data_IF_164405295592
#
_entry.id   IF_164405295592
#
_cell.length_a   1.000
_cell.length_b   1.000
_cell.length_c   1.000
_cell.angle_alpha   90.00
_cell.angle_beta   90.00
_cell.angle_gamma   90.00
#
_symmetry.space_group_name_H-M   'P 1'
#
loop_
_entity.id
_entity.type
_entity.pdbx_description
1 polymer ?
#
# COMPACT_ATOMS: atom_id res chain seq x y z
N UNK A 1 12.50 -24.60 8.80
CA UNK A 1 12.58 -23.39 8.79
C UNK A 1 11.63 -22.64 7.60
N UNK A 2 10.61 -22.22 8.68
CA UNK A 2 9.36 -20.84 7.64
C UNK A 2 9.55 -19.78 7.41
N UNK A 3 9.46 -19.64 5.72
CA UNK A 3 9.69 -18.09 5.66
C UNK A 3 8.32 -17.55 5.36
N UNK A 4 8.19 -16.55 6.48
CA UNK A 4 6.88 -15.53 5.82
C UNK A 4 7.11 -14.64 4.42
N UNK A 5 6.53 -14.95 3.76
CA UNK A 5 6.22 -14.70 2.24
C UNK A 5 5.54 -15.44 1.53
N UNK A 6 4.72 -14.13 0.86
CA UNK A 6 3.32 -14.40 -0.09
C UNK A 6 3.37 -15.33 -1.31
N UNK A 7 2.59 -16.18 -1.86
CA UNK A 7 2.73 -16.91 -2.89
C UNK A 7 3.77 -16.16 -3.87
N UNK A 8 4.29 -17.29 -4.39
CA UNK A 8 5.08 -17.01 -5.73
C UNK A 8 4.61 -15.63 -6.71
N UNK A 9 3.17 -16.02 -7.42
CA UNK A 9 2.24 -15.53 -8.34
C UNK A 9 1.67 -14.16 -7.39
N UNK A 10 1.32 -13.94 -6.36
CA UNK A 10 1.19 -12.16 -5.20
C UNK A 10 2.53 -11.50 -5.39
N UNK A 11 3.87 -12.46 -5.41
CA UNK A 11 4.64 -11.28 -5.01
C UNK A 11 5.54 -11.04 -6.25
N UNK A 12 5.26 -11.66 -7.23
CA UNK A 12 5.46 -11.46 -9.03
C UNK A 12 4.57 -10.74 -9.33
N UNK A 13 3.19 -10.60 -9.02
CA UNK A 13 2.20 -9.86 -9.83
C UNK A 13 2.45 -8.21 -8.87
N UNK A 14 2.46 -8.06 -7.80
CA UNK A 14 2.91 -6.92 -7.51
C UNK A 14 4.07 -6.22 -7.11
N UNK A 15 5.33 -6.67 -7.47
CA UNK A 15 6.71 -5.99 -7.98
C UNK A 15 6.57 -5.57 -8.75
N UNK A 16 5.79 -6.06 -9.91
CA UNK A 16 5.99 -5.45 -11.45
C UNK A 16 4.07 -4.19 -11.31
N UNK A 17 4.38 -2.86 -11.56
CA UNK A 17 3.76 -1.90 -11.30
C UNK A 17 2.58 -1.80 -12.10
N UNK A 18 2.93 -2.19 -13.68
CA UNK A 18 1.84 -2.22 -14.67
C UNK A 18 0.96 -3.54 -14.27
N UNK A 19 1.58 -4.83 -13.88
CA UNK A 19 0.95 -6.17 -13.95
C UNK A 19 -0.74 -5.63 -12.44
N UNK A 20 0.12 -4.71 -11.56
CA UNK A 20 -0.67 -4.09 -10.53
C UNK A 20 -1.64 -3.59 -10.86
N UNK A 21 -1.30 -2.47 -12.26
CA UNK A 21 -2.81 -1.90 -12.38
C UNK A 21 -3.59 -2.44 -13.28
N UNK A 22 -2.96 -3.64 -14.41
CA UNK A 22 -3.98 -4.44 -14.77
C UNK A 22 -5.05 -5.24 -14.15
N UNK A 23 -4.12 -6.01 -12.99
CA UNK A 23 -5.22 -6.89 -12.12
C UNK A 23 -6.08 -5.94 -11.12
N UNK A 24 -6.06 -5.05 -10.61
CA UNK A 24 -6.65 -3.92 -10.06
C UNK A 24 -8.00 -3.34 -10.84
N UNK A 25 -7.49 -2.99 -12.48
CA UNK A 25 -8.80 -2.79 -13.12
C UNK A 25 -9.58 -3.95 -13.57
N UNK A 26 -9.06 -5.10 -13.38
CA UNK A 26 -9.82 -6.37 -13.68
C UNK A 26 -10.79 -6.74 -12.66
N UNK A 27 -10.83 -6.62 -11.94
CA UNK A 27 -11.13 -5.94 -10.45
C UNK A 27 -12.17 -5.38 -9.67
N UNK A 28 -11.99 -4.32 -10.81
CA UNK A 28 -12.71 -3.19 -11.21
C UNK A 28 -12.67 -2.13 -9.84
N UNK A 29 -11.91 -2.23 -9.41
CA UNK A 29 -10.82 -1.31 -8.56
C UNK A 29 -10.03 -0.12 -9.06
N UNK A 30 -10.57 1.15 -8.30
CA UNK A 30 -9.65 2.13 -8.80
C UNK A 30 -8.31 2.22 -8.83
N UNK A 31 -7.27 2.48 -9.98
CA UNK A 31 -5.57 2.89 -10.35
C UNK A 31 -5.95 3.53 -11.29
N UNK A 32 -4.99 4.56 -10.82
CA UNK A 32 -4.46 5.79 -12.09
C UNK A 32 -3.82 5.06 -13.27
N UNK A 33 -4.09 5.90 -14.36
CA UNK A 33 -4.07 5.28 -15.59
C UNK A 33 -2.58 4.73 -15.96
N UNK A 34 -2.27 3.83 -16.52
CA UNK A 34 -0.88 3.24 -16.35
C UNK A 34 -0.66 2.05 -17.70
N UNK A 35 0.90 2.94 -18.15
CA UNK A 35 1.35 2.93 -19.57
C UNK A 35 2.53 2.70 -19.78
N UNK A 36 3.05 1.39 -20.65
CA UNK A 36 4.11 1.35 -20.69
C UNK A 36 5.04 2.36 -21.27
N UNK A 37 6.08 3.15 -20.78
CA UNK A 37 6.62 4.45 -21.60
C UNK A 37 7.20 4.04 -22.96
N UNK A 38 7.32 2.88 -23.68
CA UNK A 38 7.91 2.93 -24.82
C UNK A 38 6.52 2.96 -25.80
N UNK A 39 4.99 2.77 -25.28
CA UNK A 39 3.94 2.66 -25.84
C UNK A 39 2.97 4.11 -25.26
N UNK A 40 3.86 5.06 -24.55
CA UNK A 40 2.99 6.28 -24.19
C UNK A 40 2.91 7.14 -25.91
N UNK A 41 1.52 7.42 -25.74
CA UNK A 41 1.52 8.61 -27.13
C UNK A 41 1.01 9.99 -26.30
N UNK A 42 0.96 10.09 -25.19
CA UNK A 42 0.57 11.25 -24.32
C UNK A 42 -0.89 11.63 -24.28
N UNK A 43 -1.95 10.60 -24.10
CA UNK A 43 -2.73 9.86 -24.02
C UNK A 43 -3.53 10.57 -22.18
N UNK A 44 -2.09 10.58 -21.51
CA UNK A 44 -2.71 11.33 -19.97
C UNK A 44 -2.20 12.46 -19.94
N UNK A 45 -3.21 13.05 -19.06
CA UNK A 45 -2.83 14.88 -18.92
C UNK A 45 -1.72 15.33 -18.10
N UNK A 46 -0.94 16.05 -18.16
CA UNK A 46 0.28 16.19 -17.35
C UNK A 46 -0.13 17.08 -16.14
N UNK A 47 0.61 16.99 -14.61
CA UNK A 47 1.19 16.08 -14.62
C UNK A 47 1.53 14.42 -14.96
N UNK A 48 2.57 13.88 -15.19
CA UNK A 48 2.65 12.16 -14.92
C UNK A 48 3.96 12.03 -14.05
N UNK A 49 3.44 10.65 -13.80
CA UNK A 49 5.25 9.87 -13.26
C UNK A 49 5.51 9.24 -14.05
N UNK A 50 6.74 8.80 -14.31
CA UNK A 50 7.63 8.30 -14.98
C UNK A 50 8.16 7.25 -14.09
N UNK A 51 7.55 6.06 -13.54
CA UNK A 51 9.07 4.96 -12.66
C UNK A 51 9.29 3.82 -13.37
N UNK A 52 10.00 3.51 -12.73
CA UNK A 52 10.59 1.72 -12.60
C UNK A 52 9.00 0.84 -12.65
N UNK A 53 8.96 -0.26 -13.25
CA UNK A 53 8.06 -0.84 -12.86
C UNK A 53 8.38 -2.23 -12.13
N UNK A 54 9.43 -2.24 -11.47
CA UNK A 54 10.11 -2.83 -10.43
C UNK A 54 10.98 -2.26 -8.95
N UNK A 55 10.50 -0.88 -9.47
CA UNK A 55 11.71 0.15 -8.37
C UNK A 55 11.18 -0.18 -7.09
N UNK A 56 11.77 -0.12 -5.92
CA UNK A 56 11.28 -0.08 -4.50
C UNK A 56 11.85 1.33 -3.79
N UNK A 57 11.39 1.92 -2.77
CA UNK A 57 11.33 3.23 -2.28
C UNK A 57 11.45 4.36 -3.00
N UNK A 58 10.87 4.23 -4.12
CA UNK A 58 10.91 5.54 -5.40
C UNK A 58 12.20 5.68 -6.09
N UNK A 59 13.04 4.89 -5.57
CA UNK A 59 14.87 5.60 -6.43
C UNK A 59 13.80 4.94 -8.18
N UNK A 60 14.12 5.81 -8.79
CA UNK A 60 13.78 5.96 -10.49
C UNK A 60 12.38 6.39 -10.36
N UNK A 61 11.91 7.41 -9.71
CA UNK A 61 10.77 8.17 -10.30
C UNK A 61 10.88 9.40 -10.33
N UNK A 62 10.15 9.81 -11.50
CA UNK A 62 10.30 11.42 -11.77
C UNK A 62 8.24 11.95 -12.27
N UNK A 63 8.59 13.20 -11.72
CA UNK A 63 7.31 13.88 -12.15
C UNK A 63 7.71 14.66 -12.74
N UNK A 64 6.87 14.52 -14.07
CA UNK A 64 6.72 15.31 -14.96
C UNK A 64 6.11 16.26 -15.73
N UNK A 65 5.94 17.47 -15.80
CA UNK A 65 5.06 18.76 -15.30
C UNK A 65 4.74 18.97 -17.01
N UNK A 66 5.66 18.38 -18.35
CA UNK A 66 4.83 19.01 -19.41
C UNK A 66 5.77 17.93 -20.41
N UNK A 67 6.02 17.97 -21.52
CA UNK A 67 6.16 17.46 -23.02
C UNK A 67 7.84 17.38 -22.76
N UNK A 68 8.39 18.94 -22.31
CA UNK A 68 9.45 19.42 -22.90
C UNK A 68 10.61 18.40 -21.66
N UNK A 69 10.17 18.21 -20.48
CA UNK A 69 10.77 17.47 -19.51
C UNK A 69 10.30 15.97 -19.80
N UNK A 70 9.55 15.29 -20.42
CA UNK A 70 9.25 14.00 -21.04
C UNK A 70 10.72 13.97 -21.69
N UNK A 71 10.77 14.62 -22.81
CA UNK A 71 11.77 14.32 -23.69
C UNK A 71 13.20 14.54 -22.95
N UNK A 72 13.40 15.29 -22.32
CA UNK A 72 14.50 15.21 -21.05
C UNK A 72 14.96 14.43 -20.53
N UNK A 73 13.66 13.66 -19.78
CA UNK A 73 13.87 12.36 -18.84
C UNK A 73 13.96 11.01 -19.90
N UNK A 74 13.43 10.91 -21.00
CA UNK A 74 13.25 9.83 -22.10
C UNK A 74 14.82 9.94 -22.45
N UNK A 75 15.55 11.16 -22.51
CA UNK A 75 17.19 11.03 -23.61
C UNK A 75 18.27 10.59 -22.23
N UNK A 76 17.51 10.66 -21.11
CA UNK A 76 18.21 9.98 -19.69
C UNK A 76 18.37 8.47 -19.78
N UNK A 77 17.12 8.08 -20.15
CA UNK A 77 16.62 6.70 -19.65
C UNK A 77 17.34 5.62 -21.13
N UNK A 78 17.93 4.78 -20.43
CA UNK A 78 18.60 3.35 -21.06
C UNK A 78 17.53 2.83 -21.87
N UNK A 79 16.85 2.21 -21.09
CA UNK A 79 16.02 1.14 -21.86
C UNK A 79 14.04 1.32 -20.96
N UNK A 80 13.50 2.25 -21.91
CA UNK A 80 12.34 2.58 -21.63
C UNK A 80 11.27 1.64 -21.43
N UNK A 81 11.35 0.21 -21.56
CA UNK A 81 10.70 -1.23 -21.60
C UNK A 81 10.77 -1.66 -19.58
N UNK A 82 11.62 -1.23 -19.33
CA UNK A 82 11.45 -1.17 -17.57
C UNK A 82 10.63 -0.05 -17.18
N UNK A 83 10.27 1.19 -17.60
CA UNK A 83 9.54 2.20 -16.89
C UNK A 83 7.75 2.45 -17.64
N UNK A 84 7.67 3.05 -16.69
CA UNK A 84 6.02 3.01 -16.86
C UNK A 84 5.98 4.31 -16.77
N UNK A 85 4.44 5.20 -17.21
CA UNK A 85 3.81 6.42 -17.46
C UNK A 85 2.77 6.00 -16.57
N UNK A 86 2.83 7.05 -15.50
CA UNK A 86 1.56 6.41 -14.42
C UNK A 86 0.72 8.16 -14.52
N UNK A 87 -0.21 8.03 -14.57
CA UNK A 87 -1.16 9.26 -13.90
C UNK A 87 -0.85 9.82 -12.46
N UNK A 88 -0.88 11.29 -12.71
CA UNK A 88 -0.62 11.90 -11.16
C UNK A 88 -1.77 11.98 -10.61
N UNK A 89 -2.15 11.29 -9.72
CA UNK A 89 -3.66 11.61 -9.29
C UNK A 89 -3.02 11.46 -7.66
N UNK A 90 -4.36 12.75 -7.28
CA UNK A 90 -4.49 13.13 -5.93
C UNK A 90 -2.96 14.01 -5.41
N UNK A 91 -3.02 14.08 -3.68
CA UNK A 91 -1.94 14.79 -3.39
C UNK A 91 -1.19 14.46 -2.28
N UNK A 92 -0.21 14.35 -2.33
CA UNK A 92 0.64 13.46 -0.60
C UNK A 92 0.14 14.00 0.68
N UNK A 93 -0.82 14.99 0.65
CA UNK A 93 -1.56 14.72 1.85
C UNK A 93 -2.81 14.06 2.25
N UNK A 94 -3.35 13.39 0.93
CA UNK A 94 -4.22 12.65 0.94
C UNK A 94 -3.84 10.93 0.66
N UNK A 95 -2.46 10.64 0.88
CA UNK A 95 -2.19 9.64 0.94
C UNK A 95 -2.33 8.62 2.04
N UNK A 96 -2.89 7.05 2.14
CA UNK A 96 -3.31 6.45 2.72
C UNK A 96 -2.30 4.91 2.35
N UNK A 97 -2.25 4.16 3.38
CA UNK A 97 -1.84 2.87 3.49
C UNK A 97 -2.71 2.10 3.98
N UNK A 98 -2.95 1.21 3.47
CA UNK A 98 -4.05 -0.16 4.15
C UNK A 98 -3.29 -1.42 4.18
N UNK A 99 -2.97 -2.08 5.38
CA UNK A 99 -2.77 -3.14 5.42
C UNK A 99 -3.70 -3.94 5.04
N UNK A 100 -3.85 -5.25 4.80
CA UNK A 100 -4.91 -6.55 4.66
C UNK A 100 -4.21 -7.62 4.98
N UNK A 101 -4.11 -8.36 6.38
CA UNK A 101 -3.96 -10.34 6.76
C UNK A 101 -4.84 -11.09 6.52
N UNK A 102 -4.86 -12.18 6.00
CA UNK A 102 -5.75 -12.95 5.58
C UNK A 102 -5.15 -14.46 6.00
N UNK A 103 -5.54 -15.52 6.59
CA UNK A 103 -5.18 -16.41 6.70
C UNK A 103 -6.29 -17.40 6.77
N UNK A 104 -6.14 -18.62 7.10
CA UNK A 104 -7.35 -19.74 6.55
C UNK A 104 -9.02 -19.72 7.68
N UNK A 105 -8.79 -18.73 8.33
CA UNK A 105 -9.77 -18.40 9.91
C UNK A 105 -10.28 -16.86 9.33
N UNK A 106 -9.23 -16.09 9.01
CA UNK A 106 -9.22 -14.39 9.90
C UNK A 106 -8.73 -13.78 8.33
N UNK A 107 -9.91 -12.55 8.07
CA UNK A 107 -9.26 -11.67 7.25
C UNK A 107 -9.69 -10.22 7.96
N UNK A 108 -8.50 -9.55 8.77
CA UNK A 108 -8.62 -8.50 9.54
C UNK A 108 -7.65 -7.02 8.24
N UNK A 109 -8.11 -6.16 8.53
CA UNK A 109 -7.57 -4.48 7.93
C UNK A 109 -7.43 -3.61 8.51
N UNK A 110 -6.29 -2.81 8.44
CA UNK A 110 -6.41 -1.44 8.81
C UNK A 110 -5.50 -0.91 7.98
N UNK A 111 -6.51 0.62 8.15
CA UNK A 111 -5.99 1.64 7.53
C UNK A 111 -5.30 2.75 7.72
N UNK A 112 -4.48 3.47 7.59
CA UNK A 112 -4.27 4.80 8.22
C UNK A 112 -4.38 6.20 6.71
N UNK A 113 -4.73 6.93 7.56
CA UNK A 113 -3.73 7.84 6.63
C UNK A 113 -2.66 8.73 6.92
N UNK A 114 -1.55 8.44 6.30
CA UNK A 114 -0.49 9.18 6.72
C UNK A 114 0.45 10.11 6.39
N UNK A 115 1.91 10.47 6.64
CA UNK A 115 2.37 11.63 5.75
C UNK A 115 3.78 11.03 6.10
N UNK A 116 4.28 11.11 4.90
CA UNK A 116 6.14 10.61 4.98
C UNK A 116 6.83 11.82 5.22
N UNK A 117 8.24 11.38 5.70
CA UNK A 117 9.67 12.74 5.88
C UNK A 117 10.38 11.57 5.54
N UNK A 118 10.96 11.96 4.62
CA UNK A 118 12.58 10.84 4.32
C UNK A 118 11.95 9.43 3.87
N UNK A 119 10.91 9.89 2.97
CA UNK A 119 10.38 8.44 3.00
C UNK A 119 9.98 7.44 4.09
N UNK A 120 10.18 7.65 5.26
CA UNK A 120 9.52 6.29 6.82
C UNK A 120 7.63 7.49 6.19
N UNK A 121 7.28 7.07 7.56
CA UNK A 121 6.21 7.55 7.91
C UNK A 121 6.40 8.73 9.26
N UNK A 122 5.95 9.78 8.97
CA UNK A 122 5.81 10.88 10.18
C UNK A 122 4.97 10.75 11.18
N UNK A 123 3.67 10.52 10.26
CA UNK A 123 2.35 10.76 11.06
C UNK A 123 1.59 9.60 10.36
N UNK A 124 0.66 9.02 11.43
CA UNK A 124 -0.14 7.63 10.70
C UNK A 124 -1.25 7.92 11.73
N UNK A 125 -2.25 7.89 10.95
CA UNK A 125 -3.90 8.27 11.59
C UNK A 125 -5.09 6.93 11.36
N UNK A 126 -5.73 6.80 12.23
CA UNK A 126 -6.10 5.09 11.57
C UNK A 126 -7.69 5.97 11.11
N UNK A 127 -7.95 5.38 10.14
CA UNK A 127 -9.00 5.85 9.41
C UNK A 127 -10.22 4.41 8.86
N UNK A 128 -11.32 4.28 8.96
CA UNK A 128 -12.37 3.34 8.89
C UNK A 128 -12.76 3.59 7.51
N UNK A 129 -11.92 3.83 6.52
CA UNK A 129 -12.25 3.93 5.31
C UNK A 129 -13.07 2.71 4.60
N UNK A 130 -14.15 2.68 4.38
CA UNK A 130 -15.05 1.99 4.00
C UNK A 130 -14.53 1.51 2.66
N UNK A 131 -14.66 2.17 1.69
CA UNK A 131 -14.04 1.26 0.22
C UNK A 131 -12.60 1.04 0.06
N UNK A 132 -11.40 1.45 0.77
CA UNK A 132 -10.50 0.68 1.04
C UNK A 132 -10.62 -0.85 1.77
N UNK A 133 -10.95 -0.57 2.65
CA UNK A 133 -11.63 -1.99 3.22
C UNK A 133 -12.37 -2.91 2.57
N UNK A 134 -13.51 -2.51 1.58
CA UNK A 134 -13.85 -3.19 0.30
C UNK A 134 -12.68 -3.40 -0.35
N UNK A 135 -11.86 -2.90 -0.84
CA UNK A 135 -10.92 -2.68 -1.46
C UNK A 135 -10.27 -4.37 -1.47
N UNK A 136 -9.65 -4.10 -0.26
CA UNK A 136 -8.47 -4.72 0.54
C UNK A 136 -9.07 -6.34 0.99
N UNK A 137 -10.14 -6.45 1.17
CA UNK A 137 -11.26 -7.70 1.31
C UNK A 137 -11.22 -8.53 -0.36
N UNK A 138 -11.84 -7.58 -1.28
CA UNK A 138 -11.61 -8.43 -2.78
C UNK A 138 -10.50 -8.85 -3.24
N UNK A 139 -9.22 -7.60 -3.21
CA UNK A 139 -8.30 -8.43 -3.29
C UNK A 139 -7.49 -9.43 -2.48
N UNK A 140 -7.71 -9.17 -1.54
CA UNK A 140 -7.38 -10.61 -0.38
C UNK A 140 -7.78 -11.84 -0.79
N UNK A 141 -9.00 -12.08 -1.14
CA UNK A 141 -10.07 -12.72 -1.61
C UNK A 141 -9.76 -13.59 -2.87
N UNK A 142 -9.62 -12.54 -3.71
CA UNK A 142 -9.37 -12.72 -5.13
C UNK A 142 -8.30 -14.02 -5.55
N UNK A 143 -6.92 -13.16 -4.45
CA UNK A 143 -5.79 -13.60 -5.06
C UNK A 143 -5.32 -14.94 -3.95
N UNK A 144 -6.54 -15.06 -3.19
CA UNK A 144 -6.52 -16.32 -1.85
C UNK A 144 -5.28 -15.90 -1.54
N UNK A 145 -5.57 -14.62 -0.79
CA UNK A 145 -4.28 -14.38 -0.38
C UNK A 145 -3.67 -15.28 1.03
N UNK A 146 -2.59 -15.45 1.31
CA UNK A 146 -2.00 -15.97 2.94
C UNK A 146 -0.89 -15.21 3.31
N UNK A 147 -1.52 -14.71 4.26
CA UNK A 147 0.01 -13.71 4.95
C UNK A 147 -0.74 -12.07 4.81
N UNK A 148 0.06 -11.05 4.43
CA UNK A 148 -0.07 -9.96 4.58
C UNK A 148 0.52 -8.80 3.79
N UNK A 149 -0.03 -8.09 3.27
CA UNK A 149 0.15 -6.95 2.09
C UNK A 149 0.11 -5.55 2.31
N UNK A 150 0.34 -4.86 1.63
CA UNK A 150 0.52 -3.39 2.15
C UNK A 150 -0.01 -2.72 0.71
N UNK A 151 -1.15 -2.06 1.16
CA UNK A 151 -2.12 -1.30 -0.94
C UNK A 151 -1.50 0.27 -0.43
N UNK A 152 -1.05 0.88 -0.99
CA UNK A 152 -1.36 2.74 -1.28
C UNK A 152 -1.59 3.03 -2.02
N UNK A 153 -2.79 4.19 -1.63
CA UNK A 153 -3.78 4.57 -2.45
C UNK A 153 -3.66 5.97 -2.12
N UNK A 154 -4.65 6.90 -2.70
CA UNK A 154 -4.71 8.19 -2.58
C UNK A 154 -5.84 8.81 -2.66
N UNK A 155 -6.68 9.76 -1.91
CA UNK A 155 -8.00 9.73 -1.97
C UNK A 155 -7.89 11.38 -3.60
N UNK A 156 -8.71 11.39 -3.82
CA UNK A 156 -9.53 12.00 -4.76
C UNK A 156 -11.12 12.49 -4.81
N UNK A 157 -11.77 13.25 -4.65
CA UNK A 157 -12.76 13.77 -4.21
C UNK A 157 -13.53 12.27 -3.48
N UNK A 158 -14.46 11.34 -3.47
CA UNK A 158 -15.19 10.55 -2.18
C UNK A 158 -14.12 9.07 -2.94
N UNK A 159 -13.39 9.24 -4.26
CA UNK A 159 -12.68 7.50 -4.65
C UNK A 159 -11.60 7.78 -3.72
N UNK A 160 -10.74 6.47 -4.03
CA UNK A 160 -9.90 5.99 -3.31
C UNK A 160 -8.86 5.39 -4.72
N UNK A 161 -7.79 5.78 -5.13
CA UNK A 161 -6.58 5.58 -6.20
C UNK A 161 -5.82 4.46 -5.43
N UNK A 162 -5.67 3.10 -6.22
CA UNK A 162 -4.52 2.15 -5.80
C UNK A 162 -3.36 2.31 -6.76
N UNK A 163 -2.51 2.79 -6.12
CA UNK A 163 -0.95 3.07 -7.25
C UNK A 163 0.04 2.38 -6.84
N UNK A 164 0.29 1.56 -5.85
CA UNK A 164 0.94 0.30 -5.40
C UNK A 164 0.59 -0.69 -4.31
N UNK A 165 1.14 -2.08 -4.43
CA UNK A 165 0.70 -2.88 -3.85
C UNK A 165 2.16 -3.60 -2.98
N UNK A 166 2.69 -3.76 -2.25
CA UNK A 166 3.51 -3.96 -1.63
C UNK A 166 3.27 -5.72 -1.24
N UNK A 167 3.68 -6.85 -1.58
CA UNK A 167 3.33 -8.49 -1.27
C UNK A 167 4.43 -8.77 -0.02
N UNK A 168 4.32 -7.78 1.30
CA UNK A 168 5.29 -7.87 2.09
C UNK A 168 4.56 -6.98 3.72
N UNK A 169 5.72 -7.29 4.46
CA UNK A 169 4.80 -6.23 5.16
C UNK A 169 5.78 -4.46 4.84
N UNK A 170 5.39 -3.91 5.71
CA UNK A 170 5.47 -2.31 5.49
C UNK A 170 6.36 -1.73 6.62
N UNK A 171 7.11 -0.28 6.25
CA UNK A 171 7.29 -0.21 7.68
C UNK A 171 6.51 0.56 9.15
N UNK A 172 4.94 0.42 8.57
CA UNK A 172 4.02 0.42 9.64
C UNK A 172 3.91 -0.46 10.43
N UNK A 173 4.64 -2.02 10.09
CA UNK A 173 4.55 -2.82 11.03
C UNK A 173 4.22 -2.47 12.52
N UNK A 174 5.06 -1.51 12.71
CA UNK A 174 5.81 -1.47 14.68
C UNK A 174 4.45 -0.40 15.04
N UNK A 175 3.79 0.74 14.11
CA UNK A 175 2.91 1.10 13.97
C UNK A 175 1.23 0.69 14.52
N UNK A 176 1.44 -0.50 13.30
CA UNK A 176 -0.21 -0.51 13.85
C UNK A 176 -0.03 -1.99 14.74
N UNK A 177 0.96 -2.89 15.27
CA UNK A 177 0.74 -3.41 16.08
C UNK A 177 0.78 -3.33 17.34
N UNK A 178 0.50 -1.71 17.65
CA UNK A 178 0.13 -0.72 18.52
C UNK A 178 -0.83 -0.46 19.13
N UNK A 179 -1.75 -0.74 17.81
CA UNK A 179 -3.20 -0.57 17.58
C UNK A 179 -3.88 -1.56 17.48
N UNK A 180 -3.26 -2.62 17.67
CA UNK A 180 -3.76 -4.18 17.98
C UNK A 180 -3.64 -5.10 16.65
N UNK A 181 -3.35 -4.78 15.67
CA UNK A 181 -3.28 -5.16 14.67
C UNK A 181 -1.58 -6.16 14.43
N UNK A 182 -2.25 -7.32 15.32
CA UNK A 182 -0.79 -7.61 15.12
C UNK A 182 -0.65 -9.23 13.85
N UNK A 183 -0.52 -8.65 12.49
CA UNK A 183 -0.78 -9.60 11.32
C UNK A 183 1.11 -10.00 11.33
N UNK A 184 2.10 -9.83 11.85
CA UNK A 184 3.13 -10.84 11.76
C UNK A 184 2.97 -11.65 12.92
N UNK A 185 2.92 -11.67 13.98
CA UNK A 185 2.30 -12.59 14.93
C UNK A 185 1.42 -13.57 14.80
N UNK A 186 -0.07 -13.20 14.35
CA UNK A 186 -0.89 -13.76 13.49
C UNK A 186 -0.28 -14.83 12.48
N UNK A 187 0.62 -14.56 11.56
CA UNK A 187 1.33 -15.08 10.43
C UNK A 187 1.76 -16.13 10.96
N UNK A 188 2.86 -15.94 11.91
CA UNK A 188 3.86 -16.95 12.48
C UNK A 188 3.33 -17.83 13.14
N UNK A 189 1.99 -17.58 14.14
CA UNK A 189 0.53 -18.71 14.70
C UNK A 189 0.07 -19.19 13.71
N UNK A 190 0.14 -18.84 12.60
CA UNK A 190 -1.13 -19.63 11.18
C UNK A 190 -0.02 -20.81 10.58
N UNK A 191 1.19 -21.12 10.94
CA UNK A 191 2.08 -22.13 10.58
C UNK A 191 1.94 -22.94 11.87
N UNK A 192 2.58 -22.37 12.92
CA UNK A 192 2.18 -23.35 14.03
C UNK A 192 0.96 -23.79 15.00
N UNK A 193 0.98 -25.29 15.23
CA UNK A 193 -0.16 -25.85 15.97
C UNK A 193 -0.50 -25.18 17.40
N UNK A 194 1.25 -24.85 17.92
CA UNK A 194 1.02 -24.82 19.10
C UNK A 194 1.57 -22.77 18.70
N UNK A 195 0.52 -21.72 20.02
CA UNK A 195 0.57 -20.62 19.75
C UNK A 195 2.06 -20.51 20.41
N UNK A 196 3.31 -20.15 19.69
CA UNK A 196 4.54 -19.29 20.09
C UNK A 196 4.98 -18.44 20.81
N UNK A 197 3.47 -17.64 20.61
CA UNK A 197 3.62 -16.72 22.10
C UNK A 197 2.16 -16.61 23.20
N UNK A 198 2.71 -16.38 24.29
CA UNK A 198 1.89 -16.83 25.34
C UNK A 198 1.04 -15.50 25.82
N UNK A 199 1.38 -14.46 24.73
CA UNK A 199 0.68 -13.21 24.74
C UNK A 199 -0.77 -13.03 23.97
N UNK A 200 -1.84 -12.66 24.48
CA UNK A 200 -2.97 -12.92 24.06
C UNK A 200 -3.49 -11.46 23.47
N UNK A 201 -2.99 -11.99 22.23
CA UNK A 201 -3.44 -11.26 20.71
C UNK A 201 -4.92 -11.20 20.71
N UNK A 202 -6.34 -11.48 21.64
CA UNK A 202 -7.50 -11.14 21.25
C UNK A 202 -8.03 -10.16 21.29
N UNK A 203 -7.27 -8.86 21.54
CA UNK A 203 -7.88 -7.66 21.66
C UNK A 203 -8.12 -7.14 19.93
N UNK A 204 -9.23 -6.41 20.01
CA UNK A 204 -9.87 -6.13 18.76
C UNK A 204 -8.57 -4.93 18.28
N UNK A 205 -8.93 -4.73 16.90
CA UNK A 205 -7.88 -3.86 16.16
C UNK A 205 -8.62 -2.44 16.88
N UNK A 206 -8.15 -1.31 17.10
CA UNK A 206 -8.42 -0.17 17.35
C UNK A 206 -9.04 0.73 16.22
N UNK A 207 -10.08 1.28 16.37
CA UNK A 207 -10.91 1.81 15.35
C UNK A 207 -10.61 3.30 15.22
N UNK A 208 -9.62 3.85 16.18
CA UNK A 208 -9.36 5.22 15.89
C UNK A 208 -8.15 5.49 16.68
N UNK A 209 -7.01 6.62 16.24
CA UNK A 209 -5.68 6.68 16.90
C UNK A 209 -5.14 7.40 16.39
N UNK A 210 -4.09 7.92 16.30
CA UNK A 210 -2.77 8.38 15.89
C UNK A 210 -1.39 8.26 16.20
N UNK A 211 -0.13 8.31 15.60
CA UNK A 211 1.16 7.96 15.74
C UNK A 211 2.34 9.02 15.47
N UNK A 212 2.74 9.88 16.02
CA UNK A 212 3.73 10.25 15.57
C UNK A 212 4.96 10.23 15.77
N UNK A 213 6.06 9.73 14.29
CA UNK A 213 7.19 9.65 14.97
C UNK A 213 8.19 10.97 15.31
N UNK A 214 8.87 11.10 16.40
CA UNK A 214 10.06 11.75 17.08
C UNK A 214 11.24 10.97 17.15
N UNK A 215 12.13 11.24 18.07
CA UNK A 215 13.12 10.36 18.28
C UNK A 215 12.63 8.95 18.55
N UNK A 216 11.42 8.44 18.72
CA UNK A 216 10.31 7.71 18.93
C UNK A 216 9.11 8.02 18.87
N UNK A 217 8.15 6.58 18.16
CA UNK A 217 6.64 6.77 17.66
C UNK A 217 5.94 7.40 19.19
N UNK A 218 5.12 8.10 19.42
CA UNK A 218 4.68 8.52 20.48
C UNK A 218 2.77 8.04 19.52
N UNK A 219 1.98 7.20 20.59
CA UNK A 219 0.66 6.38 20.28
C UNK A 219 -0.19 7.10 21.00
N UNK A 220 -1.55 7.21 20.33
CA UNK A 220 -2.44 8.01 21.00
C UNK A 220 -3.58 7.19 20.79
N UNK A 221 -4.34 6.52 21.64
CA UNK A 221 -5.71 5.78 21.10
C UNK A 221 -6.80 6.73 21.52
N UNK A 222 -7.46 6.53 20.45
CA UNK A 222 -8.90 7.42 20.66
C UNK A 222 -9.73 6.85 22.03
N UNK A 223 -10.29 7.03 22.51
CA UNK A 223 -11.58 6.91 23.54
C UNK A 223 -12.79 6.57 22.34
N UNK A 224 -13.23 5.47 23.16
CA UNK A 224 -14.62 4.72 22.89
C UNK A 224 -15.82 5.54 22.85
N UNK A 225 -15.21 6.93 23.12
CA UNK A 225 -17.03 8.21 23.46
C UNK A 225 -16.89 8.85 21.99
N UNK A 226 -18.28 8.33 21.40
CA UNK A 226 -18.69 9.17 20.23
C UNK A 226 -19.55 10.08 20.91
N UNK A 227 -19.01 11.22 21.60
CA UNK A 227 -19.86 12.31 21.84
C UNK A 227 -18.66 13.27 21.76
N UNK A 228 -18.09 13.98 20.87
CA UNK A 228 -18.23 15.35 20.94
C UNK A 228 -18.20 16.05 19.00
#
# INVERSE_FOLDING_TARGET
THILINKANIVKTFLNKLETSKILLSMKIKTPQTIELNKFNEEIDYPIIIKSKFSIYGKDLYIVKNRQQLENIKNTLKNYEHYIVQEYIGTIEDEYTTTVYKDKSSLEVITFKRKLTGGMTSFAEIRDEKILKNYAKIIATKLDLYGSINIQSRKVGNDFYIFEINPRFSSTIYIRNNFNFHDLIWWINSFNKEKLCKIDYSNKVEKSGYAILGYKYKFFKGDDNENR
#
